data_IF_893862834335
#
_entry.id   IF_893862834335
#
_cell.length_a   1.000
_cell.length_b   1.000
_cell.length_c   1.000
_cell.angle_alpha   90.00
_cell.angle_beta   90.00
_cell.angle_gamma   90.00
#
_symmetry.space_group_name_H-M   'P 1'
#
loop_
_entity.id
_entity.type
_entity.pdbx_description
1 polymer ?
#
# COMPACT_ATOMS: atom_id res chain seq x y z
N UNK A 1 -11.58 -32.33 -20.93
CA UNK A 1 -10.51 -31.58 -20.97
C UNK A 1 -10.44 -31.16 -22.19
N UNK A 2 -10.54 -30.63 -23.06
CA UNK A 2 -10.14 -29.88 -24.25
C UNK A 2 -9.10 -29.17 -24.38
N UNK A 3 -8.03 -28.75 -24.48
CA UNK A 3 -6.87 -27.82 -25.11
C UNK A 3 -6.87 -27.65 -26.68
N UNK A 4 -7.99 -25.79 -26.55
CA UNK A 4 -7.79 -25.25 -27.80
C UNK A 4 -6.65 -24.96 -28.58
N UNK A 5 -6.84 -25.15 -29.73
CA UNK A 5 -5.57 -24.39 -30.40
C UNK A 5 -5.35 -22.88 -30.33
N UNK A 6 -4.41 -22.53 -29.44
CA UNK A 6 -4.19 -20.56 -29.22
C UNK A 6 -3.15 -20.62 -30.75
N UNK A 7 -3.46 -19.63 -30.89
CA UNK A 7 -3.05 -18.70 -32.47
C UNK A 7 -1.95 -17.78 -32.02
N UNK A 8 -0.66 -17.72 -32.10
CA UNK A 8 0.89 -16.89 -31.98
C UNK A 8 0.75 -15.81 -33.07
N UNK A 9 0.55 -14.26 -32.26
CA UNK A 9 0.36 -13.19 -33.05
C UNK A 9 1.57 -12.40 -32.55
N UNK A 10 1.88 -11.69 -33.81
CA UNK A 10 2.79 -10.64 -33.88
C UNK A 10 2.22 -9.18 -34.10
N UNK A 11 2.38 -8.16 -33.06
CA UNK A 11 2.11 -6.82 -33.81
C UNK A 11 3.16 -6.05 -34.24
N UNK A 12 3.14 -5.18 -34.83
CA UNK A 12 3.91 -4.12 -35.59
C UNK A 12 3.19 -2.93 -35.80
N UNK A 13 4.13 -1.73 -35.05
CA UNK A 13 3.55 -0.59 -34.65
C UNK A 13 4.70 -0.10 -34.31
N UNK A 14 3.86 1.95 -34.45
CA UNK A 14 5.30 2.68 -34.37
C UNK A 14 4.90 2.72 -32.42
N UNK A 15 6.40 2.66 -31.54
CA UNK A 15 6.82 2.47 -30.62
C UNK A 15 5.93 4.01 -29.57
N UNK A 16 5.38 4.76 -30.27
CA UNK A 16 4.44 6.02 -29.27
C UNK A 16 3.12 5.22 -29.14
N UNK A 17 2.77 4.74 -29.91
CA UNK A 17 1.33 4.09 -29.38
C UNK A 17 1.34 2.60 -28.43
N UNK A 18 2.71 1.91 -28.61
CA UNK A 18 2.92 0.77 -27.49
C UNK A 18 2.16 0.71 -26.44
N UNK A 19 2.29 1.62 -25.73
CA UNK A 19 1.59 1.65 -24.17
C UNK A 19 0.19 1.51 -24.36
N UNK A 20 -0.69 2.32 -25.00
CA UNK A 20 -1.58 2.52 -25.42
C UNK A 20 -2.24 1.27 -25.83
N UNK A 21 -1.35 0.54 -26.76
CA UNK A 21 -2.10 -0.30 -27.63
C UNK A 21 -2.13 -2.05 -26.32
N UNK A 22 -1.02 -1.69 -25.67
CA UNK A 22 -0.68 -2.54 -24.44
C UNK A 22 -2.06 -2.72 -23.39
N UNK A 23 -2.52 -1.65 -23.30
CA UNK A 23 -4.31 -1.17 -22.14
C UNK A 23 -4.57 -1.89 -22.56
N UNK A 24 -4.99 -1.59 -23.79
CA UNK A 24 -6.01 -1.48 -24.70
C UNK A 24 -6.37 -3.48 -24.57
N UNK A 25 -5.49 -4.33 -25.34
CA UNK A 25 -5.12 -5.18 -24.99
C UNK A 25 -5.32 -5.84 -24.11
N UNK A 26 -4.89 -5.49 -22.76
CA UNK A 26 -4.99 -5.87 -21.51
C UNK A 26 -6.24 -5.76 -20.94
N UNK A 27 -7.40 -4.67 -21.06
CA UNK A 27 -8.46 -4.50 -20.91
C UNK A 27 -9.31 -5.54 -22.01
N UNK A 28 -9.42 -5.89 -22.36
CA UNK A 28 -9.80 -6.92 -23.38
C UNK A 28 -9.21 -8.16 -22.66
N UNK A 29 -8.45 -8.24 -21.90
CA UNK A 29 -7.92 -9.89 -21.40
C UNK A 29 -8.38 -11.22 -22.13
N UNK A 30 -7.91 -11.37 -23.02
CA UNK A 30 -8.11 -12.49 -24.22
C UNK A 30 -7.12 -12.82 -24.89
N UNK A 31 -5.30 -12.48 -24.11
CA UNK A 31 -4.16 -12.61 -24.97
C UNK A 31 -3.30 -12.49 -23.56
N UNK A 32 -2.05 -13.20 -23.95
CA UNK A 32 -1.32 -14.00 -23.05
C UNK A 32 0.13 -13.06 -23.54
N UNK A 33 0.22 -12.11 -22.82
CA UNK A 33 1.44 -11.07 -23.46
C UNK A 33 2.68 -11.45 -23.40
N UNK A 34 3.57 -11.88 -24.73
CA UNK A 34 4.90 -12.34 -24.53
C UNK A 34 5.71 -11.58 -25.22
N UNK A 35 6.81 -10.90 -24.33
CA UNK A 35 7.70 -9.78 -24.91
C UNK A 35 8.92 -10.36 -25.47
N UNK A 36 8.91 -9.63 -26.32
CA UNK A 36 10.08 -9.99 -27.49
C UNK A 36 11.28 -9.69 -27.34
N UNK A 37 11.78 -8.83 -26.65
CA UNK A 37 13.20 -8.89 -25.99
C UNK A 37 12.99 -9.05 -24.19
N UNK A 38 13.85 -9.82 -24.17
CA UNK A 38 14.05 -10.14 -22.85
C UNK A 38 15.12 -9.12 -21.48
N UNK A 39 15.02 -7.63 -22.17
CA UNK A 39 15.36 -6.57 -21.54
C UNK A 39 14.48 -6.07 -20.51
N UNK A 40 14.74 -6.57 -19.45
CA UNK A 40 14.29 -6.25 -17.92
C UNK A 40 14.13 -4.85 -17.91
N UNK A 41 14.12 -4.30 -18.08
CA UNK A 41 14.13 -2.77 -17.52
C UNK A 41 13.61 -2.75 -15.95
N UNK A 42 14.66 -2.92 -15.06
CA UNK A 42 14.61 -2.74 -13.31
C UNK A 42 13.07 -1.75 -13.16
N UNK A 43 12.21 -2.31 -13.14
CA UNK A 43 10.97 -1.35 -12.58
C UNK A 43 11.48 -1.08 -11.06
N UNK A 44 11.56 0.36 -10.85
CA UNK A 44 12.14 0.72 -10.07
C UNK A 44 11.01 0.64 -9.14
N UNK A 45 11.26 -0.66 -8.28
CA UNK A 45 10.97 -0.89 -6.92
C UNK A 45 10.76 0.03 -6.02
N UNK A 46 11.63 1.08 -6.17
CA UNK A 46 12.07 2.19 -5.29
C UNK A 46 10.47 2.05 -3.73
N UNK A 47 9.70 1.42 -3.93
CA UNK A 47 8.24 1.48 -3.22
C UNK A 47 7.62 0.25 -3.03
N UNK A 48 8.55 -0.45 -3.14
CA UNK A 48 7.57 -1.97 -2.88
C UNK A 48 7.72 -2.38 -1.41
N UNK A 49 8.67 -1.72 -0.44
CA UNK A 49 8.99 -1.66 0.93
C UNK A 49 7.71 -1.23 1.74
N UNK A 50 7.83 -0.38 0.91
CA UNK A 50 6.69 0.88 1.66
C UNK A 50 5.60 0.68 2.35
N UNK A 51 5.04 0.08 0.34
CA UNK A 51 3.70 -0.64 0.21
C UNK A 51 3.13 -1.58 1.06
N UNK A 52 4.24 -2.60 1.03
CA UNK A 52 4.09 -3.76 1.72
C UNK A 52 3.84 -3.42 3.42
N UNK A 53 4.61 -2.32 3.83
CA UNK A 53 4.56 -2.18 4.91
C UNK A 53 3.26 -1.46 5.35
N UNK A 54 2.44 -0.46 4.54
CA UNK A 54 1.72 0.60 4.50
C UNK A 54 0.52 -0.99 4.66
N UNK A 55 0.30 -1.74 3.73
CA UNK A 55 -0.58 -2.77 3.36
C UNK A 55 -0.57 -3.54 4.66
N UNK A 56 0.40 -4.06 5.71
CA UNK A 56 0.35 -4.97 6.90
C UNK A 56 0.05 -4.13 7.67
N UNK A 57 -0.13 -3.09 8.18
CA UNK A 57 -0.41 -1.72 8.77
C UNK A 57 -1.85 -1.93 8.92
N UNK A 58 -2.34 -1.63 7.51
CA UNK A 58 -3.63 -2.14 7.07
C UNK A 58 -4.96 -2.67 7.41
N UNK A 59 -4.55 -4.51 7.06
CA UNK A 59 -4.13 -5.50 7.68
C UNK A 59 -5.01 -5.98 9.25
N UNK A 60 -3.53 -5.71 9.66
CA UNK A 60 -3.70 -5.48 11.21
C UNK A 60 -4.38 -4.66 12.23
N UNK A 61 -4.94 -3.23 11.75
CA UNK A 61 -5.60 -2.27 12.06
C UNK A 61 -7.27 -3.18 12.89
N UNK A 62 -7.25 -2.66 13.85
CA UNK A 62 -8.46 -3.18 14.58
C UNK A 62 -9.64 -2.16 14.12
N UNK A 63 -9.84 -1.67 13.56
CA UNK A 63 -11.17 -0.95 12.99
C UNK A 63 -11.03 -1.17 11.74
N UNK A 64 -11.89 -1.85 11.05
CA UNK A 64 -11.91 -1.90 9.25
C UNK A 64 -13.07 -1.78 8.99
N UNK A 65 -13.16 -0.77 8.06
CA UNK A 65 -14.12 -0.26 7.28
C UNK A 65 -14.77 -1.26 6.42
N UNK A 66 -16.12 -1.45 5.72
CA UNK A 66 -16.63 -2.19 4.73
C UNK A 66 -15.66 -1.87 3.59
N UNK A 67 -15.20 -2.70 2.95
CA UNK A 67 -14.17 -2.48 1.46
C UNK A 67 -15.49 -1.61 0.87
N UNK A 68 -15.34 -0.71 -0.01
CA UNK A 68 -16.02 0.12 -1.35
C UNK A 68 -15.10 0.44 -2.28
N UNK A 69 -15.74 0.18 -3.45
CA UNK A 69 -15.31 0.73 -4.59
C UNK A 69 -14.83 1.88 -4.50
N UNK A 70 -13.60 2.14 -4.81
CA UNK A 70 -13.13 3.75 -4.86
C UNK A 70 -13.92 4.78 -5.83
N UNK A 71 -14.66 5.38 -5.22
CA UNK A 71 -14.92 6.42 -6.57
C UNK A 71 -14.13 7.76 -7.09
N UNK A 72 -13.18 7.78 -7.02
CA UNK A 72 -11.87 8.29 -7.16
C UNK A 72 -10.60 7.63 -7.53
N UNK A 73 -9.86 8.48 -8.65
CA UNK A 73 -8.47 8.26 -9.09
C UNK A 73 -7.76 8.30 -7.77
N UNK A 74 -6.77 7.54 -7.58
CA UNK A 74 -6.26 8.01 -5.97
C UNK A 74 -4.80 8.03 -6.60
N UNK A 75 -4.04 9.06 -5.74
CA UNK A 75 -2.70 9.13 -6.09
C UNK A 75 -1.81 7.60 -4.97
N UNK A 76 -1.61 6.93 -5.23
CA UNK A 76 -0.98 5.95 -4.76
C UNK A 76 0.83 6.24 -3.83
N UNK A 77 1.35 7.07 -4.23
CA UNK A 77 2.46 7.42 -3.52
C UNK A 77 2.06 8.46 -2.23
N UNK A 78 1.23 9.22 -2.41
CA UNK A 78 -0.08 10.15 -0.89
C UNK A 78 -0.49 9.49 -0.30
N UNK A 79 -1.04 7.69 -0.93
CA UNK A 79 -1.85 7.11 0.00
C UNK A 79 -0.79 6.40 0.74
N UNK A 80 0.26 5.85 0.37
CA UNK A 80 1.07 4.98 1.49
C UNK A 80 1.89 5.75 1.91
N UNK A 81 2.29 7.27 2.00
CA UNK A 81 2.69 8.18 2.68
C UNK A 81 2.12 8.32 3.88
N UNK A 82 0.25 8.45 3.46
CA UNK A 82 -0.55 8.76 4.66
C UNK A 82 -0.34 7.63 5.64
N UNK A 83 -0.67 6.57 5.05
CA UNK A 83 -1.11 5.49 5.98
C UNK A 83 0.20 5.19 7.02
N UNK A 84 1.64 5.37 6.64
CA UNK A 84 2.66 5.23 7.37
C UNK A 84 3.01 6.11 8.37
N UNK A 85 2.45 7.78 7.87
CA UNK A 85 2.27 8.84 8.77
C UNK A 85 1.52 8.55 10.28
N UNK A 86 -0.20 8.18 9.62
CA UNK A 86 -0.57 7.65 10.40
C UNK A 86 -0.44 6.08 11.60
N UNK A 87 0.60 5.10 11.21
CA UNK A 87 1.29 4.20 11.86
C UNK A 87 2.03 5.05 13.03
N UNK A 88 3.16 5.34 12.47
CA UNK A 88 3.62 6.55 13.43
C UNK A 88 3.17 7.32 14.57
N UNK A 89 2.28 8.02 14.13
CA UNK A 89 1.38 8.91 15.09
C UNK A 89 0.55 7.99 15.97
N UNK A 90 0.17 6.61 15.61
CA UNK A 90 -0.09 5.90 17.14
C UNK A 90 0.62 5.49 17.60
N UNK A 91 1.68 4.58 16.73
CA UNK A 91 2.89 4.39 17.96
C UNK A 91 3.13 5.43 18.83
N UNK A 92 3.37 6.59 18.35
CA UNK A 92 3.83 7.92 19.40
C UNK A 92 2.47 7.99 20.62
N UNK A 93 1.53 8.01 20.18
CA UNK A 93 0.05 8.25 21.31
C UNK A 93 -0.08 7.21 22.17
N UNK A 94 0.53 5.69 21.26
CA UNK A 94 0.48 5.19 22.31
C UNK A 94 1.18 4.57 23.78
N UNK A 95 2.65 5.23 23.38
CA UNK A 95 3.35 5.32 24.20
C UNK A 95 3.29 6.18 24.88
N UNK A 96 2.99 7.54 24.71
CA UNK A 96 2.60 8.64 25.61
C UNK A 96 1.51 8.23 26.64
N UNK A 97 0.42 7.56 26.37
CA UNK A 97 -0.11 6.87 26.95
C UNK A 97 -0.16 5.85 28.08
N UNK A 98 0.80 4.96 27.66
CA UNK A 98 1.94 4.46 28.61
C UNK A 98 2.15 4.96 30.03
N UNK A 99 3.46 5.77 29.17
CA UNK A 99 4.12 6.57 29.98
C UNK A 99 3.10 6.96 30.96
N UNK A 100 2.03 7.75 30.79
CA UNK A 100 1.28 8.34 31.54
C UNK A 100 0.55 7.66 32.54
N UNK A 101 0.11 6.60 32.45
CA UNK A 101 -0.49 5.29 33.06
C UNK A 101 0.48 5.18 33.98
N UNK A 102 1.55 5.07 33.51
CA UNK A 102 2.87 4.37 34.65
C UNK A 102 3.09 5.24 35.53
N UNK A 103 3.11 6.62 35.33
CA UNK A 103 3.22 7.97 36.46
C UNK A 103 1.81 7.71 37.24
N UNK A 104 1.04 7.82 36.55
CA UNK A 104 -0.27 8.24 37.66
C UNK A 104 0.02 6.72 38.55
N UNK A 105 0.48 5.50 38.03
CA UNK A 105 0.47 4.42 38.62
C UNK A 105 1.70 4.21 40.18
N UNK A 106 2.60 5.25 39.86
CA UNK A 106 4.00 5.33 40.13
C UNK A 106 3.93 6.69 41.65
N UNK A 107 2.55 7.31 41.08
CA UNK A 107 1.97 8.84 42.03
C UNK A 107 1.14 8.27 42.67
N UNK A 108 -0.16 7.21 42.55
CA UNK A 108 -1.21 6.84 43.19
C UNK A 108 -1.10 7.24 44.74
N UNK A 109 0.27 5.87 44.98
CA UNK A 109 0.67 5.83 46.30
C UNK A 109 0.77 6.93 47.41
N UNK A 110 0.99 8.11 46.85
CA UNK A 110 1.63 9.35 47.36
C UNK A 110 0.55 10.36 47.51
N UNK A 111 -0.68 10.05 47.07
CA UNK A 111 -1.93 10.78 47.12
C UNK A 111 -1.77 12.14 46.51
N UNK A 112 -2.76 12.53 47.31
CA UNK A 112 -2.76 14.38 46.60
C UNK A 112 -1.36 15.15 47.54
N UNK A 113 -0.81 15.83 46.27
CA UNK A 113 0.61 16.22 46.82
C UNK A 113 0.57 17.53 45.23
N UNK A 114 1.17 19.07 46.40
CA UNK A 114 1.14 19.98 45.56
C UNK A 114 2.62 19.90 45.42
N UNK A 115 3.00 20.72 44.13
CA UNK A 115 4.50 20.56 43.94
C UNK A 115 4.70 21.96 45.02
N UNK A 116 6.14 22.61 45.24
CA UNK A 116 6.74 23.51 45.69
C UNK A 116 6.57 24.32 44.47
N UNK A 117 6.20 25.57 45.09
CA UNK A 117 6.33 27.41 43.73
C UNK A 117 7.82 26.87 43.71
#
# INVERSE_FOLDING_TARGET
>A
MSIERLKKLVLLGDSAFKNETLEAIQDYGFVHIIPLNEYKQEAQTNHYEELREALSYLKYSPHKRRLQTPGREFHQKQLIENVLHNKRARASTTDEIELLRNRIKDLQPWGDFNYPD
#
